data_IF_156002985764
#
_entry.id   IF_156002985764
#
_cell.length_a   1.000
_cell.length_b   1.000
_cell.length_c   1.000
_cell.angle_alpha   90.00
_cell.angle_beta   90.00
_cell.angle_gamma   90.00
#
_symmetry.space_group_name_H-M   'P 1'
#
loop_
_entity.id
_entity.type
_entity.pdbx_description
1 polymer ?
#
# COMPACT_ATOMS: atom_id res chain seq x y z
N UNK A 1 -11.92 -9.21 -6.91
CA UNK A 1 -11.40 -7.68 -5.79
C UNK A 1 -10.07 -7.75 -5.45
N UNK A 2 -9.90 -6.23 -5.52
CA UNK A 2 -8.27 -6.03 -5.46
C UNK A 2 -7.38 -6.51 -4.54
N UNK A 3 -7.87 -7.03 -3.18
CA UNK A 3 -7.71 -7.27 -2.58
C UNK A 3 -6.74 -8.60 -2.95
N UNK A 4 -7.46 -9.68 -3.75
CA UNK A 4 -6.88 -10.90 -4.28
C UNK A 4 -5.51 -10.02 -5.05
N UNK A 5 -5.29 -9.16 -5.74
CA UNK A 5 -4.10 -9.14 -6.33
C UNK A 5 -2.56 -8.92 -5.35
N UNK A 6 -3.08 -9.05 -4.04
CA UNK A 6 -1.81 -9.42 -3.26
C UNK A 6 -1.36 -10.23 -2.40
N UNK A 7 -3.03 -11.39 -2.99
CA UNK A 7 -2.52 -13.03 -2.60
C UNK A 7 -1.33 -13.63 -3.96
N UNK A 8 -1.69 -13.03 -5.19
CA UNK A 8 -1.11 -13.52 -6.21
C UNK A 8 0.53 -14.03 -6.29
N UNK A 9 1.04 -15.11 -6.54
CA UNK A 9 2.35 -15.37 -6.77
C UNK A 9 3.29 -13.86 -6.70
N UNK A 10 4.21 -13.71 -6.20
CA UNK A 10 5.35 -12.15 -6.87
C UNK A 10 5.81 -12.63 -7.85
N UNK A 11 5.37 -12.52 -8.81
CA UNK A 11 5.78 -12.48 -9.93
C UNK A 11 5.93 -10.94 -10.78
N UNK A 12 6.33 -11.18 -11.69
CA UNK A 12 6.55 -9.95 -13.05
C UNK A 12 4.77 -9.59 -13.71
N UNK A 13 4.20 -10.51 -13.62
CA UNK A 13 2.79 -10.51 -14.16
C UNK A 13 1.67 -10.01 -13.06
N UNK A 14 1.67 -10.15 -11.88
CA UNK A 14 1.42 -9.83 -10.77
C UNK A 14 1.67 -7.95 -10.06
N UNK A 15 3.22 -7.89 -10.24
CA UNK A 15 3.82 -6.52 -10.76
C UNK A 15 3.21 -5.49 -11.39
N UNK A 16 3.24 -5.93 -12.66
CA UNK A 16 2.48 -5.63 -13.96
C UNK A 16 1.17 -4.78 -13.96
N UNK A 17 0.33 -6.06 -13.18
CA UNK A 17 -0.95 -5.57 -13.01
C UNK A 17 -1.32 -5.17 -11.87
N UNK A 18 -0.30 -4.54 -10.88
CA UNK A 18 -0.64 -3.78 -9.95
C UNK A 18 0.05 -2.38 -10.17
N UNK A 19 0.74 -1.92 -10.93
CA UNK A 19 1.38 -0.93 -11.92
C UNK A 19 0.67 -0.22 -12.65
N UNK A 20 -0.35 -1.57 -13.42
CA UNK A 20 -1.26 -0.87 -14.39
C UNK A 20 -2.19 0.39 -13.65
N UNK A 21 -2.52 -0.29 -12.43
CA UNK A 21 -3.46 0.93 -11.48
C UNK A 21 -3.22 2.55 -11.90
N UNK A 22 -1.74 2.80 -11.95
CA UNK A 22 -0.96 3.98 -11.23
C UNK A 22 -0.44 3.95 -12.58
N UNK A 23 -0.89 3.68 -13.97
CA UNK A 23 -0.09 3.82 -15.53
C UNK A 23 1.08 3.38 -15.46
N UNK A 24 1.63 2.79 -14.66
CA UNK A 24 3.25 2.20 -14.62
C UNK A 24 3.10 0.67 -15.42
N UNK A 25 4.44 0.22 -15.39
CA UNK A 25 5.08 -1.28 -15.76
C UNK A 25 6.31 -1.30 -15.13
N UNK A 26 6.84 -2.56 -14.95
CA UNK A 26 8.26 -2.78 -14.46
C UNK A 26 9.00 -2.35 -15.68
N UNK A 27 10.64 -1.51 -14.98
CA UNK A 27 11.04 -1.14 -15.93
C UNK A 27 11.21 0.31 -15.91
N UNK A 28 9.75 1.55 -16.09
CA UNK A 28 9.77 2.75 -15.72
C UNK A 28 10.51 3.20 -14.19
N UNK A 29 10.24 4.56 -14.27
CA UNK A 29 11.25 5.22 -13.22
C UNK A 29 9.76 5.14 -12.47
N UNK A 30 10.49 5.15 -10.87
CA UNK A 30 9.69 5.10 -10.04
C UNK A 30 9.35 6.72 -9.02
N UNK A 31 8.86 7.45 -9.67
CA UNK A 31 9.09 8.66 -9.78
C UNK A 31 7.19 9.56 -9.20
N UNK A 32 6.13 8.43 -9.16
CA UNK A 32 4.97 8.96 -8.73
C UNK A 32 4.48 8.52 -7.66
N UNK A 33 3.68 9.50 -7.10
CA UNK A 33 3.26 9.41 -5.91
C UNK A 33 2.31 7.93 -5.34
N UNK A 34 2.93 7.19 -4.67
CA UNK A 34 2.08 5.56 -4.46
C UNK A 34 0.86 5.47 -3.76
N UNK A 35 -0.02 6.83 -3.71
CA UNK A 35 -0.81 7.34 -3.47
C UNK A 35 -1.98 8.09 -4.49
N UNK A 36 -2.98 7.28 -4.82
CA UNK A 36 -4.03 7.71 -5.71
C UNK A 36 -5.46 7.73 -5.39
N UNK A 37 -5.75 9.15 -5.53
CA UNK A 37 -7.70 9.22 -5.85
C UNK A 37 -7.91 8.15 -6.81
N UNK A 38 -8.72 6.88 -6.68
CA UNK A 38 -8.84 6.28 -7.85
C UNK A 38 -10.14 6.31 -8.41
N UNK A 39 -11.36 6.20 -7.95
CA UNK A 39 -12.86 6.24 -8.32
C UNK A 39 -13.81 6.82 -7.02
N UNK A 40 -15.03 7.18 -7.23
CA UNK A 40 -16.52 7.50 -6.54
C UNK A 40 -16.36 5.96 -5.43
N UNK A 41 -15.74 5.07 -5.64
CA UNK A 41 -16.06 3.85 -5.26
C UNK A 41 -14.74 3.36 -3.95
N UNK A 42 -13.77 3.99 -4.83
CA UNK A 42 -12.28 3.60 -3.98
C UNK A 42 -11.36 4.95 -4.01
N UNK A 43 -12.03 5.20 -2.45
CA UNK A 43 -10.95 6.66 -1.82
C UNK A 43 -9.90 7.00 -2.39
N UNK A 44 -9.16 5.56 -1.92
CA UNK A 44 -7.68 5.83 -2.10
C UNK A 44 -7.02 4.37 -2.76
N UNK A 45 -6.27 4.57 -3.58
CA UNK A 45 -4.94 3.08 -3.26
C UNK A 45 -4.23 3.85 -3.62
N UNK A 46 -3.42 3.18 -2.38
CA UNK A 46 -2.35 3.07 -2.37
C UNK A 46 -1.39 1.87 -2.78
N UNK A 47 -0.01 2.50 -2.96
CA UNK A 47 1.29 1.10 -3.55
C UNK A 47 2.27 0.69 -2.82
N UNK A 48 2.59 -0.26 -1.97
CA UNK A 48 3.87 -0.45 -1.29
C UNK A 48 4.92 -1.36 -1.98
N UNK A 49 6.04 -0.80 -2.20
CA UNK A 49 6.84 -1.23 -3.08
C UNK A 49 7.89 -1.56 -2.28
N UNK A 50 8.51 -2.72 -2.08
CA UNK A 50 9.38 -3.68 -1.16
C UNK A 50 10.79 -3.68 -1.79
N UNK A 51 11.74 -3.09 -1.76
CA UNK A 51 12.98 -3.31 -2.38
C UNK A 51 14.01 -4.29 -1.38
N UNK A 52 15.02 -5.39 -2.33
CA UNK A 52 15.55 -6.35 -1.88
C UNK A 52 16.44 -5.69 -1.09
N UNK A 53 17.27 -4.54 -1.39
CA UNK A 53 18.38 -3.51 -0.57
C UNK A 53 18.04 -3.49 0.86
N UNK A 54 16.74 -3.46 1.19
CA UNK A 54 16.53 -3.11 2.17
C UNK A 54 16.42 -3.71 3.27
N UNK A 55 15.68 -4.79 2.86
CA UNK A 55 15.63 -6.26 3.73
C UNK A 55 16.72 -6.99 3.57
N UNK A 56 17.57 -6.70 3.02
CA UNK A 56 18.61 -7.53 3.27
C UNK A 56 19.59 -7.00 4.26
N UNK A 57 19.94 -6.04 4.27
CA UNK A 57 20.47 -4.88 5.54
C UNK A 57 19.86 -4.77 6.53
N UNK A 58 18.16 -4.96 6.70
CA UNK A 58 17.65 -5.03 7.88
C UNK A 58 16.93 -6.15 8.25
N UNK A 59 16.40 -6.71 9.52
CA UNK A 59 15.47 -7.54 10.23
C UNK A 59 14.05 -6.61 9.86
N UNK A 60 13.18 -7.05 9.17
CA UNK A 60 11.40 -6.20 9.23
C UNK A 60 10.67 -7.02 10.31
N UNK A 61 11.32 -8.19 11.18
CA UNK A 61 10.62 -8.90 12.12
C UNK A 61 10.49 -7.81 13.45
N UNK A 62 11.53 -6.53 13.26
CA UNK A 62 12.23 -6.08 14.46
C UNK A 62 11.83 -4.57 14.09
N UNK A 63 11.61 -3.66 15.75
CA UNK A 63 10.79 -2.36 15.38
C UNK A 63 12.48 -1.06 15.16
N UNK A 64 13.75 -1.72 15.16
CA UNK A 64 14.91 -1.34 14.46
C UNK A 64 14.73 -1.58 13.22
N UNK A 65 14.86 -2.53 12.85
CA UNK A 65 14.66 -2.94 11.28
C UNK A 65 13.74 -2.26 10.25
N UNK A 66 12.50 -2.26 11.19
CA UNK A 66 11.13 -0.98 10.58
C UNK A 66 11.48 0.24 10.59
N UNK A 67 12.36 0.69 11.53
CA UNK A 67 12.76 2.15 11.51
C UNK A 67 13.11 2.34 10.65
N UNK A 68 14.63 1.45 10.72
CA UNK A 68 15.73 1.50 9.59
C UNK A 68 15.53 1.37 8.08
N UNK A 69 14.03 0.85 7.77
CA UNK A 69 13.53 0.76 6.27
C UNK A 69 12.85 2.08 5.79
N UNK A 70 11.94 2.25 6.79
CA UNK A 70 11.31 3.27 7.00
C UNK A 70 12.36 4.83 6.42
N UNK A 71 13.30 5.02 7.53
CA UNK A 71 14.47 5.89 7.45
C UNK A 71 15.31 6.10 6.01
N UNK A 72 15.43 5.02 5.48
CA UNK A 72 16.02 4.41 3.80
C UNK A 72 15.12 4.95 2.77
N UNK A 73 13.60 4.23 3.09
CA UNK A 73 12.70 4.85 2.23
C UNK A 73 12.46 6.57 2.26
N UNK A 74 12.73 6.92 3.17
CA UNK A 74 12.24 8.16 3.06
C UNK A 74 13.65 9.27 2.80
N UNK A 75 15.12 8.92 2.79
CA UNK A 75 16.14 9.46 2.64
C UNK A 75 17.02 9.23 1.42
N UNK A 76 16.52 7.93 0.83
CA UNK A 76 16.70 7.52 -0.64
C UNK A 76 16.79 8.52 -1.81
N UNK A 77 17.64 8.63 -2.40
CA UNK A 77 16.90 9.52 -3.78
C UNK A 77 16.41 9.12 -4.79
N UNK A 78 14.80 9.38 -5.14
CA UNK A 78 14.06 9.06 -6.01
C UNK A 78 14.59 8.41 -7.02
N UNK A 79 15.24 9.65 -7.66
CA UNK A 79 15.60 9.57 -9.18
C UNK A 79 16.45 7.78 -9.61
N UNK A 80 16.70 7.09 -8.24
CA UNK A 80 17.89 6.08 -8.41
C UNK A 80 16.96 4.43 -8.57
N UNK A 81 15.90 4.77 -8.98
CA UNK A 81 14.91 3.31 -8.61
C UNK A 81 13.89 3.54 -9.83
N UNK A 82 14.34 2.33 -10.75
CA UNK A 82 13.70 1.88 -11.39
C UNK A 82 12.70 0.54 -10.62
N UNK A 83 11.58 0.51 -11.44
CA UNK A 83 10.93 -0.30 -11.13
C UNK A 83 11.11 -1.72 -11.27
N UNK A 84 12.48 -2.37 -10.86
CA UNK A 84 12.92 -3.37 -11.57
C UNK A 84 12.54 -4.58 -10.75
N UNK A 85 12.36 -5.70 -11.11
CA UNK A 85 11.77 -6.93 -10.64
C UNK A 85 13.17 -7.72 -9.85
N UNK A 86 13.81 -7.51 -10.25
CA UNK A 86 15.23 -8.69 -9.40
C UNK A 86 15.16 -7.88 -7.86
N UNK A 87 14.84 -6.21 -8.51
CA UNK A 87 15.39 -5.60 -6.89
C UNK A 87 13.88 -5.08 -5.97
N UNK A 88 13.09 -5.73 -6.85
CA UNK A 88 11.64 -5.86 -5.79
C UNK A 88 11.07 -6.82 -5.14
N UNK A 89 11.06 -7.38 -4.00
CA UNK A 89 11.26 -8.50 -3.06
C UNK A 89 9.65 -8.46 -3.20
N UNK A 90 8.64 -7.70 -2.76
CA UNK A 90 7.19 -7.57 -2.59
C UNK A 90 6.76 -6.17 -3.55
N UNK A 91 5.81 -6.73 -3.98
CA UNK A 91 4.16 -5.30 -4.20
C UNK A 91 3.33 -5.95 -3.59
N UNK A 92 2.56 -4.76 -3.10
CA UNK A 92 1.24 -4.78 -2.58
C UNK A 92 0.48 -3.56 -2.47
N UNK A 93 -0.62 -3.61 -2.68
CA UNK A 93 -2.01 -2.23 -3.22
C UNK A 93 -2.78 -2.55 -2.12
N UNK A 94 -2.81 -1.14 -1.75
CA UNK A 94 -4.17 -1.04 -0.58
C UNK A 94 -5.00 0.18 -1.02
N UNK A 95 -6.39 -0.80 -1.45
CA UNK A 95 -7.48 0.24 -1.69
C UNK A 95 -8.00 0.95 -0.05
N UNK A 96 -8.77 1.71 -0.30
CA UNK A 96 -9.52 2.20 0.85
C UNK A 96 -10.93 2.61 0.13
N UNK A 97 -12.26 1.93 0.55
CA UNK A 97 -13.54 2.30 0.37
C UNK A 97 -14.13 3.64 0.52
N UNK A 98 -14.95 3.95 -0.28
CA UNK A 98 -15.89 4.79 0.70
C UNK A 98 -16.82 4.31 0.64
N UNK A 99 -17.15 4.13 2.05
CA UNK A 99 -18.04 3.11 2.55
C UNK A 99 -19.66 4.16 3.18
N UNK A 100 -19.13 5.50 3.09
CA UNK A 100 -20.43 6.43 3.14
C UNK A 100 -21.51 6.02 4.83
N UNK A 101 -20.74 5.79 5.44
CA UNK A 101 -21.01 5.41 6.90
C UNK A 101 -20.39 5.90 7.91
N UNK A 102 -21.35 7.34 8.54
CA UNK A 102 -20.52 8.03 9.33
C UNK A 102 -20.86 7.54 11.01
N UNK A 103 -19.84 7.79 11.67
CA UNK A 103 -19.78 8.00 12.68
C UNK A 103 -19.79 9.28 13.93
N UNK A 104 -20.34 9.95 14.70
CA UNK A 104 -19.27 10.82 15.22
C UNK A 104 -18.32 10.40 16.17
N UNK A 105 -17.57 11.39 15.87
CA UNK A 105 -15.51 11.22 16.42
C UNK A 105 -15.45 12.63 16.63
N UNK A 106 -13.89 12.68 17.50
CA UNK A 106 -13.51 13.39 17.66
C UNK A 106 -13.10 13.58 19.70
N UNK A 107 -12.46 14.57 19.97
CA UNK A 107 -12.41 15.09 21.66
C UNK A 107 -12.08 15.95 21.95
N UNK A 108 -11.78 16.64 23.18
CA UNK A 108 -11.03 18.06 23.73
C UNK A 108 -10.11 17.97 23.64
N UNK A 109 -10.03 18.67 22.15
CA UNK A 109 -8.92 19.42 21.54
C UNK A 109 -9.18 19.50 19.79
N UNK A 110 -9.88 18.33 19.09
CA UNK A 110 -10.06 18.26 17.71
C UNK A 110 -11.39 19.06 17.53
N UNK A 111 -12.63 18.61 18.46
CA UNK A 111 -13.55 19.27 18.21
C UNK A 111 -14.58 17.85 17.69
N UNK A 112 -15.91 18.23 17.57
CA UNK A 112 -16.71 17.26 17.16
C UNK A 112 -16.76 17.22 15.70
N UNK A 113 -16.69 15.84 14.86
CA UNK A 113 -17.15 15.96 13.41
C UNK A 113 -17.65 14.44 13.27
N UNK A 114 -17.85 14.43 11.93
CA UNK A 114 -18.53 12.95 11.45
C UNK A 114 -17.34 12.51 10.76
N UNK A 115 -16.95 10.87 11.04
CA UNK A 115 -15.53 10.09 10.79
C UNK A 115 -16.49 9.17 9.44
N UNK A 116 -15.92 9.04 8.65
CA UNK A 116 -15.98 8.05 7.78
C UNK A 116 -15.58 6.53 8.05
N UNK A 117 -16.31 5.83 8.32
CA UNK A 117 -16.15 4.23 8.57
C UNK A 117 -15.08 4.16 7.36
N UNK A 118 -13.78 3.20 7.95
CA UNK A 118 -12.67 2.77 6.89
C UNK A 118 -13.67 1.10 6.77
N UNK A 119 -12.86 0.88 5.35
CA UNK A 119 -12.91 0.18 5.22
C UNK A 119 -12.09 -0.56 3.73
N UNK A 120 -10.87 -1.47 4.32
CA UNK A 120 -9.43 -1.41 3.35
C UNK A 120 -9.53 -2.93 3.36
N UNK A 121 -8.84 -3.39 2.98
CA UNK A 121 -7.95 -4.80 2.25
C UNK A 121 -8.07 -6.13 3.95
N UNK A 122 -7.15 -5.03 4.56
CA UNK A 122 -7.11 -5.30 5.98
C UNK A 122 -8.44 -5.71 6.59
N UNK A 123 -9.77 -5.35 6.26
CA UNK A 123 -10.83 -5.48 6.64
C UNK A 123 -11.76 -6.70 6.24
N UNK A 124 -11.58 -6.33 4.72
CA UNK A 124 -11.63 -7.38 3.36
C UNK A 124 -11.70 -8.86 4.35
N UNK A 125 -10.26 -9.46 4.21
CA UNK A 125 -9.73 -10.38 4.75
C UNK A 125 -10.43 -11.01 5.65
N UNK A 126 -10.33 -9.87 7.03
CA UNK A 126 -11.01 -10.40 8.20
C UNK A 126 -12.88 -10.84 7.93
N UNK A 127 -13.57 -9.81 7.23
CA UNK A 127 -14.50 -10.48 7.05
C UNK A 127 -14.96 -11.72 6.58
N UNK A 128 -14.12 -11.93 5.09
CA UNK A 128 -14.41 -13.28 4.61
C UNK A 128 -13.44 -14.72 5.54
N UNK A 129 -12.72 -14.09 6.48
CA UNK A 129 -12.69 -15.39 7.38
C UNK A 129 -13.34 -15.43 8.47
N UNK A 130 -14.80 -14.90 8.72
CA UNK A 130 -15.64 -14.96 9.94
C UNK A 130 -16.80 -15.56 8.97
N UNK A 131 -16.62 -17.10 8.78
CA UNK A 131 -17.85 -18.14 8.62
C UNK A 131 -17.43 -19.14 9.44
N UNK A 132 -18.33 -19.03 10.57
CA UNK A 132 -18.86 -20.13 11.97
C UNK A 132 -20.44 -20.09 11.85
#
# INVERSE_FOLDING_TARGET
>A
NMCKLNELPNNEEKYNKILSYFDKKLGDRDDFPHTKEYSERIKTLELYVFYHQYFKEHDDTTLEGERAIADMALTSPKEKYRLDFDKIRAMSVWPTWHTKRYYPDGNEGSGFYWSEMRLDCVDVVKYNTKIF
#
